data_IF_320857641582
#
_entry.id   IF_320857641582
#
_cell.length_a   1.000
_cell.length_b   1.000
_cell.length_c   1.000
_cell.angle_alpha   90.00
_cell.angle_beta   90.00
_cell.angle_gamma   90.00
#
_symmetry.space_group_name_H-M   'P 1'
#
loop_
_entity.id
_entity.type
_entity.pdbx_description
1 polymer ?
#
# COMPACT_ATOMS: atom_id res chain seq x y z
N UNK A 1 -1.44 -4.70 15.84
CA UNK A 1 -2.36 -5.43 14.49
C UNK A 1 -1.97 -4.54 13.66
N UNK A 2 -1.72 -3.55 13.93
CA UNK A 2 -1.65 -2.61 12.72
C UNK A 2 -0.62 -2.43 11.73
N UNK A 3 0.15 -3.33 11.36
CA UNK A 3 1.16 -3.80 10.82
C UNK A 3 0.98 -4.64 9.58
N UNK A 4 -0.07 -5.66 10.32
CA UNK A 4 -0.55 -7.29 9.34
C UNK A 4 -1.76 -5.91 8.36
N UNK A 5 -2.61 -4.95 8.96
CA UNK A 5 -3.16 -4.75 8.75
C UNK A 5 -2.67 -3.65 7.37
N UNK A 6 -2.40 -3.01 7.49
CA UNK A 6 -0.98 -1.88 6.52
C UNK A 6 -0.63 -2.93 5.76
N UNK A 7 0.15 -4.23 5.52
CA UNK A 7 0.24 -4.94 4.53
C UNK A 7 -0.87 -5.33 3.62
N UNK A 8 -1.80 -6.05 4.19
CA UNK A 8 -2.90 -6.35 3.84
C UNK A 8 -3.30 -5.40 2.74
N UNK A 9 -3.81 -4.15 3.13
CA UNK A 9 -4.15 -2.94 2.12
C UNK A 9 -2.98 -2.28 1.02
N UNK A 10 -1.91 -2.07 1.88
CA UNK A 10 -1.00 -1.71 0.68
C UNK A 10 -1.00 -3.20 -0.16
N UNK A 11 -0.90 -4.50 -0.35
CA UNK A 11 -1.05 -5.33 -1.16
C UNK A 11 -2.16 -5.32 -2.21
N UNK A 12 -3.14 -4.88 -1.41
CA UNK A 12 -4.42 -4.88 -2.36
C UNK A 12 -4.38 -3.70 -3.06
N UNK A 13 -4.12 -2.34 -2.72
CA UNK A 13 -3.75 -1.16 -3.27
C UNK A 13 -2.88 -1.11 -3.95
N UNK A 14 -1.40 -1.67 -3.91
CA UNK A 14 -0.39 -1.69 -5.08
C UNK A 14 -0.07 -2.44 -6.07
N UNK A 15 -1.25 -4.01 -6.20
CA UNK A 15 -1.71 -4.90 -6.95
C UNK A 15 -2.30 -4.15 -7.91
N UNK A 16 -3.52 -3.27 -7.44
CA UNK A 16 -4.49 -2.55 -8.20
C UNK A 16 -3.97 -1.55 -8.73
N UNK A 17 -3.32 -0.46 -8.15
CA UNK A 17 -2.70 0.58 -8.83
C UNK A 17 -1.41 -0.11 -10.14
N UNK A 18 -0.77 -1.19 -9.55
CA UNK A 18 -0.03 -1.68 -10.74
C UNK A 18 -0.49 -2.16 -11.96
N UNK A 19 -1.90 -2.83 -11.65
CA UNK A 19 -2.35 -3.28 -12.82
C UNK A 19 -3.07 -1.91 -14.06
N UNK A 20 -4.11 -0.75 -12.99
CA UNK A 20 -4.41 -0.10 -14.01
C UNK A 20 -3.30 0.89 -14.67
N UNK A 21 -1.65 0.99 -13.89
CA UNK A 21 -0.63 2.08 -14.53
C UNK A 21 -0.53 1.49 -15.55
N UNK A 22 0.06 -0.42 -15.35
CA UNK A 22 0.82 -1.12 -17.18
C UNK A 22 -0.60 -1.21 -17.51
N UNK A 23 -1.97 -1.45 -17.24
CA UNK A 23 -2.34 -1.22 -18.14
C UNK A 23 -2.79 0.50 -19.32
N UNK A 24 -2.81 1.44 -18.74
CA UNK A 24 -2.48 2.73 -19.13
C UNK A 24 -1.79 3.11 -19.04
N UNK A 25 -0.17 2.54 -19.71
CA UNK A 25 0.85 3.14 -19.89
C UNK A 25 0.96 4.00 -21.12
N UNK A 26 1.47 5.19 -20.51
CA UNK A 26 1.87 6.20 -21.31
C UNK A 26 0.65 7.15 -21.08
N UNK A 27 -0.37 6.68 -20.27
CA UNK A 27 -1.63 8.05 -19.99
C UNK A 27 -0.81 8.85 -18.59
N UNK A 28 -1.80 10.26 -18.67
CA UNK A 28 -1.22 10.63 -17.22
C UNK A 28 -1.29 9.99 -16.10
N UNK A 29 -1.80 8.85 -15.78
CA UNK A 29 -1.80 8.59 -14.61
C UNK A 29 -0.32 7.35 -14.52
N UNK A 30 -0.13 7.18 -16.18
CA UNK A 30 1.33 6.40 -15.47
C UNK A 30 2.46 7.42 -15.20
N UNK A 31 2.41 8.20 -16.00
CA UNK A 31 3.35 9.35 -16.34
C UNK A 31 3.52 9.95 -14.72
N UNK A 32 2.57 10.43 -13.82
CA UNK A 32 2.67 11.03 -12.89
C UNK A 32 2.80 9.98 -11.62
N UNK A 33 1.64 8.97 -11.70
CA UNK A 33 2.29 7.60 -10.20
C UNK A 33 3.34 7.00 -10.02
N UNK A 34 3.94 6.59 -11.44
CA UNK A 34 5.17 5.77 -11.56
C UNK A 34 6.30 6.18 -11.40
N UNK A 35 6.75 7.32 -11.63
CA UNK A 35 7.77 7.99 -11.06
C UNK A 35 8.16 8.60 -10.09
N UNK A 36 6.35 9.07 -9.47
CA UNK A 36 6.57 9.54 -7.90
C UNK A 36 6.22 8.17 -6.67
N UNK A 37 5.84 6.67 -7.06
CA UNK A 37 5.98 5.89 -6.27
C UNK A 37 7.18 5.47 -6.50
N UNK A 38 8.38 5.79 -8.05
CA UNK A 38 9.33 5.23 -8.19
C UNK A 38 10.11 6.08 -6.97
N UNK A 39 10.20 7.28 -6.69
CA UNK A 39 10.73 8.36 -5.88
C UNK A 39 10.78 7.98 -4.44
N UNK A 40 9.35 7.19 -3.89
CA UNK A 40 8.96 7.46 -2.66
C UNK A 40 9.47 5.98 -2.57
N UNK A 41 9.74 5.02 -3.23
CA UNK A 41 10.34 3.90 -3.15
C UNK A 41 12.00 3.95 -2.73
N UNK A 42 12.57 4.78 -2.91
CA UNK A 42 13.73 5.04 -2.94
C UNK A 42 14.04 5.62 -1.44
N UNK A 43 12.71 6.46 -0.67
CA UNK A 43 12.55 6.87 0.54
C UNK A 43 12.76 5.86 1.60
N UNK A 44 14.02 6.15 2.37
CA UNK A 44 13.73 4.74 3.74
C UNK A 44 12.33 5.16 4.40
N UNK A 45 11.54 3.76 5.08
CA UNK A 45 10.42 3.99 5.43
C UNK A 45 9.82 4.69 6.87
N UNK A 46 11.46 4.89 7.40
CA UNK A 46 11.91 5.65 8.90
C UNK A 46 11.73 7.24 8.94
N UNK A 47 12.05 7.36 7.69
CA UNK A 47 12.53 8.47 7.06
C UNK A 47 11.04 9.47 6.72
N UNK A 48 10.30 8.77 6.04
CA UNK A 48 9.04 8.91 5.29
C UNK A 48 7.97 8.93 6.71
N UNK A 49 8.17 7.84 7.51
CA UNK A 49 6.83 8.39 9.04
C UNK A 49 7.76 9.84 10.03
N UNK A 50 9.38 10.04 10.01
CA UNK A 50 10.20 11.54 10.12
C UNK A 50 8.85 12.45 9.90
N UNK A 51 9.35 12.66 8.36
CA UNK A 51 9.20 13.61 7.63
C UNK A 51 7.13 14.00 7.71
N UNK A 52 6.71 12.52 7.49
CA UNK A 52 5.20 12.80 8.28
C UNK A 52 4.73 13.24 9.06
N UNK A 53 5.54 13.01 10.63
CA UNK A 53 5.23 13.82 11.29
C UNK A 53 5.47 15.24 11.50
N UNK A 54 6.78 15.65 11.02
CA UNK A 54 6.97 17.18 11.36
C UNK A 54 6.13 17.73 10.57
N UNK A 55 5.69 17.18 9.58
CA UNK A 55 5.18 18.13 8.20
C UNK A 55 3.50 18.30 9.22
N UNK A 56 3.22 16.76 9.20
CA UNK A 56 1.41 16.69 9.55
C UNK A 56 1.34 16.97 10.62
N UNK A 57 2.34 16.54 12.04
CA UNK A 57 2.05 16.40 13.35
C UNK A 57 2.37 17.75 13.54
N UNK A 58 3.94 18.33 13.69
CA UNK A 58 4.50 19.46 14.13
C UNK A 58 3.93 20.95 13.39
N UNK A 59 4.53 20.74 11.89
CA UNK A 59 4.27 22.06 11.19
C UNK A 59 3.14 22.34 11.29
N UNK A 60 1.69 21.46 10.69
CA UNK A 60 0.73 21.94 10.13
C UNK A 60 -0.32 21.62 11.64
N UNK A 61 0.40 21.20 12.67
CA UNK A 61 -0.64 20.52 13.54
C UNK A 61 -2.52 20.04 13.16
N UNK A 62 -2.19 19.08 12.20
CA UNK A 62 -3.39 18.08 11.66
C UNK A 62 -3.72 17.18 12.72
N UNK A 63 -2.26 16.51 13.47
CA UNK A 63 -2.20 15.17 14.07
C UNK A 63 -1.66 15.72 15.08
N UNK A 64 -1.79 14.48 16.36
CA UNK A 64 -0.87 14.90 17.46
C UNK A 64 0.47 14.27 16.93
N UNK A 65 1.45 14.94 17.78
CA UNK A 65 2.64 14.49 17.95
C UNK A 65 3.54 13.56 19.23
N UNK A 66 2.04 13.78 19.93
CA UNK A 66 2.23 12.77 21.00
C UNK A 66 2.57 11.31 20.47
N UNK A 67 3.51 10.08 20.62
CA UNK A 67 3.03 9.10 20.34
C UNK A 67 2.42 8.04 21.45
N UNK A 68 1.38 7.39 20.83
CA UNK A 68 0.16 7.08 21.79
C UNK A 68 -0.52 6.65 20.81
N UNK A 69 -1.68 5.51 21.67
CA UNK A 69 -3.04 5.05 20.87
C UNK A 69 -3.84 5.85 21.00
N UNK A 70 -4.13 6.92 22.07
CA UNK A 70 -5.13 7.95 22.03
C UNK A 70 -4.67 9.25 22.88
N UNK A 71 -5.60 9.99 23.07
CA UNK A 71 -5.37 10.94 24.24
C UNK A 71 -5.56 10.77 25.58
N UNK A 72 -4.36 9.96 26.09
CA UNK A 72 -3.90 9.65 27.12
C UNK A 72 -4.20 10.46 28.88
N UNK A 73 -4.19 11.97 28.16
CA UNK A 73 -4.34 13.53 28.93
C UNK A 73 -5.87 13.13 29.72
N UNK A 74 -6.66 12.87 28.67
CA UNK A 74 -8.05 13.72 29.04
C UNK A 74 -9.02 12.74 28.65
N UNK A 75 -8.59 11.55 28.27
CA UNK A 75 -9.60 10.25 27.59
C UNK A 75 -9.30 9.33 28.73
N UNK A 76 -10.65 9.01 29.07
CA UNK A 76 -10.14 7.09 29.92
C UNK A 76 -10.11 6.09 28.57
N UNK A 77 -9.99 5.16 28.71
CA UNK A 77 -9.65 3.63 27.23
C UNK A 77 -11.80 3.21 27.99
N UNK A 78 -12.68 3.41 27.24
CA UNK A 78 -13.71 2.55 26.67
C UNK A 78 -14.83 2.90 25.91
N UNK A 79 -15.82 2.21 25.86
CA UNK A 79 -16.83 1.94 24.56
C UNK A 79 -17.38 2.88 24.04
N UNK A 80 -16.90 4.65 24.21
CA UNK A 80 -17.29 6.22 24.17
C UNK A 80 -16.64 6.07 22.60
N UNK A 81 -18.00 6.57 22.02
CA UNK A 81 -17.21 7.62 20.91
C UNK A 81 -16.47 8.16 20.91
N UNK A 82 -16.14 9.08 21.68
CA UNK A 82 -14.83 10.17 21.86
C UNK A 82 -13.54 9.45 22.40
N UNK A 83 -13.72 8.28 22.63
CA UNK A 83 -12.11 7.04 22.78
C UNK A 83 -11.70 6.42 21.41
N UNK A 84 -13.09 5.80 20.28
CA UNK A 84 -13.28 5.83 19.46
C UNK A 84 -12.14 6.20 18.37
N UNK A 85 -13.19 8.15 18.32
CA UNK A 85 -12.09 9.07 17.55
C UNK A 85 -10.77 9.08 17.90
N UNK A 86 -10.59 9.55 19.07
CA UNK A 86 -9.13 9.71 19.09
C UNK A 86 -8.52 8.45 19.01
N UNK A 87 -8.61 7.40 19.24
CA UNK A 87 -7.89 6.37 18.00
C UNK A 87 -7.79 6.24 17.19
N UNK A 88 -9.06 6.38 16.49
CA UNK A 88 -8.84 6.72 14.87
C UNK A 88 -7.61 8.27 14.64
N UNK A 89 -7.84 9.02 14.84
CA UNK A 89 -7.05 10.17 15.13
C UNK A 89 -5.26 9.96 15.11
N UNK A 90 -4.89 9.28 16.45
CA UNK A 90 -4.04 8.78 16.83
C UNK A 90 -3.06 7.93 15.93
N UNK A 91 -4.40 6.60 15.65
CA UNK A 91 -3.78 5.94 14.35
C UNK A 91 -3.49 6.17 13.13
N UNK A 92 -4.20 6.96 12.42
CA UNK A 92 -4.23 7.41 10.88
C UNK A 92 -2.97 7.81 10.14
N UNK A 93 -2.44 9.04 11.03
CA UNK A 93 -0.81 9.03 10.47
C UNK A 93 0.23 7.95 10.05
N UNK A 94 0.64 7.51 11.55
CA UNK A 94 1.05 5.97 11.66
C UNK A 94 0.56 5.32 9.97
N UNK A 95 -0.62 5.05 10.34
CA UNK A 95 -1.00 3.68 9.04
C UNK A 95 -1.21 4.21 7.90
N UNK A 96 -1.64 5.52 7.53
CA UNK A 96 -1.21 6.12 5.85
C UNK A 96 0.44 6.11 5.78
N UNK A 97 1.04 6.23 6.26
CA UNK A 97 2.89 6.38 6.26
C UNK A 97 3.09 5.11 6.26
N UNK A 98 2.69 3.93 7.14
CA UNK A 98 3.39 2.67 6.96
C UNK A 98 2.48 1.96 5.67
N UNK A 99 1.62 2.13 5.18
CA UNK A 99 0.18 2.15 3.92
C UNK A 99 1.43 2.62 2.63
N UNK A 100 1.62 4.13 2.52
CA UNK A 100 2.04 4.50 1.69
C UNK A 100 3.57 3.76 1.42
N UNK A 101 4.52 3.89 2.48
CA UNK A 101 5.76 3.28 1.98
C UNK A 101 5.79 1.92 1.81
N UNK A 102 4.91 1.11 1.79
CA UNK A 102 4.66 -0.06 1.71
C UNK A 102 4.08 -0.31 -0.19
N UNK A 103 2.79 0.61 -0.33
CA UNK A 103 2.47 0.39 -1.61
C UNK A 103 3.60 1.22 -2.89
N UNK A 104 4.17 1.65 -2.77
CA UNK A 104 5.24 1.91 -4.03
C UNK A 104 5.84 0.39 -4.28
N UNK A 105 6.32 -0.62 -3.12
CA UNK A 105 7.15 -1.31 -3.45
C UNK A 105 5.85 -2.38 -4.44
N UNK A 106 4.84 -2.96 -3.73
CA UNK A 106 3.90 -3.75 -4.62
C UNK A 106 3.10 -3.43 -6.09
N UNK A 107 2.86 -1.60 -5.79
CA UNK A 107 2.31 -1.02 -7.24
C UNK A 107 3.93 -1.73 -8.43
N UNK A 108 4.69 -0.74 -7.97
CA UNK A 108 5.87 -1.06 -9.08
C UNK A 108 6.43 -2.63 -9.10
N UNK A 109 5.90 -3.71 -8.49
CA UNK A 109 6.50 -4.82 -8.64
C UNK A 109 5.34 -5.51 -9.81
N UNK A 110 4.49 -5.47 -9.36
CA UNK A 110 3.14 -5.54 -9.86
C UNK A 110 3.18 -5.10 -11.42
N UNK A 111 3.67 -3.61 -11.19
CA UNK A 111 3.48 -3.16 -12.97
C UNK A 111 4.79 -3.54 -14.02
N UNK A 112 5.67 -3.70 -13.30
CA UNK A 112 6.81 -4.40 -14.28
C UNK A 112 6.48 -5.86 -14.58
N UNK A 113 5.96 -6.90 -13.69
CA UNK A 113 4.97 -7.90 -13.80
C UNK A 113 4.04 -7.54 -15.26
N UNK A 114 3.02 -6.80 -14.83
CA UNK A 114 2.00 -6.88 -15.78
C UNK A 114 3.03 -5.79 -17.38
N UNK A 115 3.83 -5.56 -17.03
CA UNK A 115 4.16 -4.58 -18.58
C UNK A 115 4.76 -6.52 -19.24
N UNK A 116 5.30 -7.22 -18.49
CA UNK A 116 6.08 -8.45 -19.56
C UNK A 116 5.09 -9.11 -19.61
N UNK A 117 4.11 -9.52 -18.85
CA UNK A 117 2.78 -10.27 -19.29
C UNK A 117 2.15 -9.37 -20.29
N UNK A 118 2.16 -8.03 -20.34
CA UNK A 118 1.14 -7.87 -21.89
C UNK A 118 1.57 -8.19 -22.94
N UNK A 119 3.39 -8.32 -23.00
CA UNK A 119 3.82 -8.99 -24.48
C UNK A 119 3.73 -10.23 -24.58
N UNK A 120 3.25 -11.26 -23.98
CA UNK A 120 2.92 -12.30 -24.22
C UNK A 120 1.42 -12.81 -24.93
N UNK A 121 1.80 -13.92 -25.88
CA UNK A 121 1.33 -14.39 -26.84
C UNK A 121 -0.06 -14.74 -26.67
N UNK A 122 -0.02 -15.47 -25.72
CA UNK A 122 -1.26 -15.53 -24.93
C UNK A 122 -2.41 -14.15 -24.94
N UNK A 123 -2.01 -13.25 -24.44
CA UNK A 123 -2.74 -12.17 -24.46
C UNK A 123 -3.03 -11.43 -25.71
N UNK A 124 -1.90 -11.42 -26.76
CA UNK A 124 -2.06 -10.95 -28.33
C UNK A 124 -3.57 -11.71 -28.94
N UNK A 125 -3.60 -13.07 -28.46
CA UNK A 125 -4.36 -14.30 -28.56
C UNK A 125 -5.68 -13.92 -28.57
N UNK A 126 -5.77 -12.98 -26.91
CA UNK A 126 -7.18 -12.69 -26.39
C UNK A 126 -7.54 -11.21 -26.94
N UNK A 127 -6.95 -10.28 -27.51
CA UNK A 127 -7.25 -9.42 -28.06
C UNK A 127 -7.54 -9.90 -29.55
N UNK A 128 -6.96 -10.93 -30.05
CA UNK A 128 -7.56 -11.20 -31.75
C UNK A 128 -8.88 -11.79 -31.23
N UNK A 129 -9.13 -12.28 -30.47
CA UNK A 129 -10.69 -12.95 -29.89
C UNK A 129 -11.13 -12.06 -29.67
N UNK A 130 -11.22 -10.66 -29.90
CA UNK A 130 -11.91 -9.70 -29.64
C UNK A 130 -12.70 -9.92 -28.29
N UNK A 131 -11.75 -10.68 -26.70
CA UNK A 131 -12.28 -10.00 -25.81
C UNK A 131 -12.43 -8.89 -25.21
N UNK A 132 -13.30 -8.04 -24.10
CA UNK A 132 -12.93 -7.15 -23.48
C UNK A 132 -11.80 -6.57 -22.93
N UNK A 133 -11.38 -5.29 -22.80
CA UNK A 133 -10.14 -5.02 -22.50
C UNK A 133 -10.40 -5.50 -21.03
N UNK A 134 -11.04 -5.26 -20.53
CA UNK A 134 -11.50 -5.26 -18.63
C UNK A 134 -10.84 -7.20 -18.52
N UNK A 135 -11.48 -7.86 -19.20
CA UNK A 135 -11.38 -9.07 -18.97
C UNK A 135 -10.08 -9.34 -19.30
N UNK A 136 -9.40 -8.82 -20.25
CA UNK A 136 -7.51 -9.35 -20.32
C UNK A 136 -7.00 -8.96 -19.98
N UNK A 137 -7.16 -7.52 -18.97
CA UNK A 137 -6.86 -6.86 -18.15
C UNK A 137 -6.52 -8.13 -16.61
N UNK A 138 -7.99 -8.22 -16.43
CA UNK A 138 -7.87 -8.79 -15.12
C UNK A 138 -7.73 -10.39 -14.96
N UNK A 139 -8.02 -11.25 -16.02
CA UNK A 139 -8.00 -12.20 -16.30
C UNK A 139 -6.90 -13.39 -16.77
N UNK A 140 -6.70 -12.51 -18.07
CA UNK A 140 -5.33 -13.04 -18.61
C UNK A 140 -4.01 -12.54 -18.22
N UNK A 141 -3.80 -11.38 -18.18
CA UNK A 141 -2.70 -10.55 -17.84
C UNK A 141 -2.62 -10.38 -16.51
N UNK A 142 -3.32 -9.91 -15.88
CA UNK A 142 -3.06 -9.39 -14.04
C UNK A 142 -2.67 -11.28 -13.18
N UNK A 143 -3.51 -11.91 -13.82
CA UNK A 143 -3.50 -13.15 -13.04
C UNK A 143 -2.07 -14.04 -13.32
N UNK A 144 -1.65 -13.50 -13.95
CA UNK A 144 -0.17 -14.32 -14.33
C UNK A 144 0.83 -13.36 -13.55
N UNK A 145 0.70 -12.01 -14.01
CA UNK A 145 1.65 -10.91 -13.43
C UNK A 145 1.91 -10.97 -11.81
N UNK A 146 0.46 -11.06 -11.30
CA UNK A 146 0.40 -10.99 -10.01
C UNK A 146 1.39 -12.15 -9.03
N UNK A 147 1.95 -13.24 -9.97
CA UNK A 147 2.62 -14.35 -8.67
C UNK A 147 3.48 -13.80 -8.28
N UNK A 148 4.79 -13.06 -8.73
CA UNK A 148 5.36 -12.28 -7.66
C UNK A 148 5.35 -11.23 -6.25
N UNK A 149 4.09 -10.88 -6.79
CA UNK A 149 3.18 -10.07 -5.26
C UNK A 149 2.58 -11.26 -4.28
N UNK A 150 2.28 -12.55 -5.05
CA UNK A 150 1.56 -13.22 -4.00
C UNK A 150 3.00 -13.49 -2.80
N UNK A 151 4.05 -14.24 -4.09
CA UNK A 151 5.21 -14.86 -3.34
C UNK A 151 5.46 -13.67 -2.16
N UNK A 152 5.71 -12.31 -2.35
CA UNK A 152 6.27 -11.74 -1.63
C UNK A 152 5.40 -11.28 -0.22
N UNK A 153 3.95 -11.24 -0.98
CA UNK A 153 2.62 -11.17 0.07
C UNK A 153 3.04 -11.86 1.40
N UNK A 154 2.89 -13.63 0.82
CA UNK A 154 3.54 -14.39 1.61
C UNK A 154 4.72 -14.54 2.70
N UNK A 155 5.96 -13.84 2.15
CA UNK A 155 6.91 -13.43 2.99
C UNK A 155 6.45 -12.77 3.81
N UNK A 156 5.82 -11.57 3.56
CA UNK A 156 5.38 -10.50 4.83
C UNK A 156 4.20 -10.65 6.04
N UNK A 157 3.16 -11.61 5.28
CA UNK A 157 3.04 -12.28 6.28
C UNK A 157 3.73 -13.23 6.86
N UNK A 158 4.54 -13.73 6.71
CA UNK A 158 5.51 -14.91 7.39
C UNK A 158 6.09 -14.13 8.49
N UNK A 159 6.80 -12.52 8.06
CA UNK A 159 7.26 -11.96 8.85
C UNK A 159 6.71 -11.10 10.05
N UNK A 160 5.31 -10.93 9.96
CA UNK A 160 4.61 -10.39 10.45
C UNK A 160 4.35 -11.20 11.79
N UNK A 161 3.72 -13.12 11.29
CA UNK A 161 4.09 -13.97 12.29
C UNK A 161 5.03 -14.35 13.05
N UNK A 162 6.29 -14.39 12.27
CA UNK A 162 7.38 -14.48 13.12
C UNK A 162 8.04 -13.72 14.18
N UNK A 163 8.10 -12.01 13.81
CA UNK A 163 8.58 -11.32 15.14
C UNK A 163 7.56 -10.25 15.52
N UNK A 164 7.15 -10.08 14.21
CA UNK A 164 6.14 -8.40 14.38
C UNK A 164 5.00 -8.44 15.80
N UNK A 165 4.71 -9.79 15.70
CA UNK A 165 3.35 -10.26 16.64
C UNK A 165 3.82 -9.89 17.90
N UNK A 166 5.58 -10.60 18.07
CA UNK A 166 5.59 -10.59 19.54
C UNK A 166 6.30 -9.24 19.80
N UNK A 167 6.75 -7.69 19.24
CA UNK A 167 6.72 -6.43 19.48
C UNK A 167 5.10 -5.55 19.62
N UNK A 168 4.24 -6.40 18.89
CA UNK A 168 2.65 -5.86 19.66
C UNK A 168 2.15 -6.31 20.53
N UNK A 169 2.91 -7.39 21.02
CA UNK A 169 2.32 -8.21 22.55
C UNK A 169 2.92 -7.10 23.65
N UNK A 170 3.88 -6.70 23.32
CA UNK A 170 4.83 -5.83 24.64
C UNK A 170 4.89 -4.51 25.15
#
# INVERSE_FOLDING_TARGET
>A
MLGGIAVIISFVLGCLFGIITAWKRGTILDTILSPAMNFLSAIPYFWLALLSLFIFAYLLNWFPLTGGSYDAGNIFPGWTFEYFSSVVQYAFLPALTLVISSLAGWMLTMRNSMITTLSEDYVLMAKAKGLSEGRIMFRYAARNAVLPNITGFAIAIGTIVGGQLLTEMV
#
